data_IF_141626436401
#
_entry.id   IF_141626436401
#
_cell.length_a   1.000
_cell.length_b   1.000
_cell.length_c   1.000
_cell.angle_alpha   90.00
_cell.angle_beta   90.00
_cell.angle_gamma   90.00
#
_symmetry.space_group_name_H-M   'P 1'
#
loop_
_entity.id
_entity.type
_entity.pdbx_description
1 polymer ?
#
# COMPACT_ATOMS: atom_id res chain seq x y z
N UNK A 1 34.76 -14.81 -0.74
CA UNK A 1 35.30 -15.85 -1.50
C UNK A 1 34.25 -16.94 -1.97
N UNK A 2 33.80 -17.97 -0.60
CA UNK A 2 32.97 -18.79 -0.95
C UNK A 2 31.33 -18.06 -1.34
N UNK A 3 30.90 -16.93 -0.56
CA UNK A 3 29.95 -16.58 -0.93
C UNK A 3 29.70 -16.05 -2.50
N UNK A 4 30.80 -14.93 -2.81
CA UNK A 4 30.78 -14.37 -3.96
C UNK A 4 30.69 -15.52 -4.84
N UNK A 5 31.21 -16.85 -4.96
CA UNK A 5 31.18 -17.94 -5.80
C UNK A 5 29.51 -18.04 -5.96
N UNK A 6 29.01 -18.16 -4.72
CA UNK A 6 27.19 -18.77 -4.56
C UNK A 6 26.70 -17.83 -5.60
N UNK A 7 27.23 -16.83 -5.12
CA UNK A 7 26.13 -15.42 -6.16
C UNK A 7 26.23 -15.08 -7.26
N UNK A 8 27.19 -15.38 -7.85
CA UNK A 8 27.82 -15.64 -9.19
C UNK A 8 27.33 -17.03 -9.71
N UNK A 9 27.37 -18.10 -9.39
CA UNK A 9 26.52 -19.49 -9.58
C UNK A 9 25.07 -19.35 -9.63
N UNK A 10 25.11 -18.41 -9.05
CA UNK A 10 23.23 -18.19 -8.83
C UNK A 10 22.58 -17.20 -9.91
N UNK A 11 23.52 -16.05 -10.47
CA UNK A 11 23.42 -15.30 -11.08
C UNK A 11 23.42 -16.19 -12.51
N UNK A 12 24.66 -16.98 -12.88
CA UNK A 12 24.93 -17.50 -13.71
C UNK A 12 23.38 -18.56 -14.13
N UNK A 13 23.07 -19.17 -12.80
CA UNK A 13 21.99 -19.99 -13.06
C UNK A 13 20.53 -19.40 -13.54
N UNK A 14 20.30 -18.23 -12.86
CA UNK A 14 19.32 -17.62 -12.93
C UNK A 14 19.10 -16.31 -14.78
N UNK A 15 20.22 -16.50 -15.32
CA UNK A 15 20.35 -16.12 -16.38
C UNK A 15 20.51 -17.75 -17.33
N UNK A 16 20.58 -18.42 -17.15
CA UNK A 16 20.70 -19.85 -18.09
C UNK A 16 19.11 -20.33 -17.65
N UNK A 17 18.51 -19.96 -16.80
CA UNK A 17 17.02 -20.75 -16.26
C UNK A 17 16.17 -19.27 -17.57
N UNK A 18 16.33 -17.76 -17.32
CA UNK A 18 15.75 -17.22 -18.18
C UNK A 18 16.08 -17.54 -19.83
N UNK A 19 17.21 -17.34 -20.61
CA UNK A 19 17.81 -17.85 -21.43
C UNK A 19 17.19 -18.98 -22.03
N UNK A 20 17.28 -20.61 -21.51
CA UNK A 20 16.56 -21.49 -22.21
C UNK A 20 15.06 -21.90 -21.28
N UNK A 21 14.68 -21.15 -20.30
CA UNK A 21 13.43 -21.89 -20.47
C UNK A 21 12.63 -20.64 -20.64
N UNK A 22 12.76 -19.47 -20.45
CA UNK A 22 11.67 -18.10 -21.04
C UNK A 22 11.77 -17.86 -22.61
N UNK A 23 13.48 -17.70 -23.03
CA UNK A 23 13.43 -17.35 -24.55
C UNK A 23 13.43 -18.78 -25.39
N UNK A 24 14.05 -19.49 -25.23
CA UNK A 24 13.93 -21.09 -25.79
C UNK A 24 12.96 -21.80 -25.87
N UNK A 25 11.94 -21.65 -24.99
CA UNK A 25 11.14 -22.43 -23.87
C UNK A 25 9.80 -21.82 -24.92
N UNK A 26 10.00 -20.45 -25.48
CA UNK A 26 8.37 -20.03 -26.26
C UNK A 26 7.60 -19.50 -24.92
N UNK A 27 8.15 -19.08 -24.05
CA UNK A 27 7.24 -18.85 -22.58
C UNK A 27 7.77 -17.45 -22.57
N UNK A 28 7.39 -16.67 -23.45
CA UNK A 28 7.60 -14.60 -23.37
C UNK A 28 6.09 -14.41 -22.49
N UNK A 29 4.89 -14.85 -22.77
CA UNK A 29 3.56 -14.53 -22.45
C UNK A 29 4.07 -14.61 -21.04
N UNK A 30 4.35 -15.68 -20.23
CA UNK A 30 4.41 -15.89 -18.95
C UNK A 30 5.70 -15.05 -18.25
N UNK A 31 7.03 -14.78 -19.12
CA UNK A 31 8.12 -13.86 -18.55
C UNK A 31 7.33 -11.95 -18.08
N UNK A 32 6.53 -11.80 -19.54
CA UNK A 32 5.55 -10.47 -19.35
C UNK A 32 4.60 -10.59 -17.97
N UNK A 33 3.76 -11.59 -17.95
CA UNK A 33 3.14 -12.00 -16.66
C UNK A 33 4.11 -11.43 -15.41
N UNK A 34 5.00 -11.88 -15.22
CA UNK A 34 5.94 -11.93 -13.95
C UNK A 34 6.28 -10.43 -14.06
N UNK A 35 6.87 -9.93 -14.99
CA UNK A 35 7.53 -8.28 -15.37
C UNK A 35 6.27 -7.50 -14.74
N UNK A 36 5.11 -7.63 -15.44
CA UNK A 36 3.94 -7.08 -15.36
C UNK A 36 3.09 -6.75 -14.23
N UNK A 37 3.65 -8.31 -12.94
CA UNK A 37 3.16 -8.18 -11.15
C UNK A 37 3.71 -8.05 -10.51
N UNK A 38 5.56 -8.22 -10.80
CA UNK A 38 6.61 -7.98 -9.82
C UNK A 38 7.39 -6.29 -9.61
N UNK A 39 7.25 -6.27 -11.26
CA UNK A 39 7.92 -4.17 -11.09
C UNK A 39 6.85 -3.50 -10.14
N UNK A 40 5.58 -3.36 -10.47
CA UNK A 40 4.66 -2.61 -9.54
C UNK A 40 5.11 -3.07 -7.91
N UNK A 41 5.29 -4.65 -7.83
CA UNK A 41 5.06 -4.59 -6.21
C UNK A 41 6.60 -4.18 -5.63
N UNK A 42 7.70 -4.57 -6.38
CA UNK A 42 9.42 -3.92 -6.56
C UNK A 42 9.25 -2.20 -6.30
N UNK A 43 8.54 -1.69 -6.85
CA UNK A 43 8.61 -0.23 -7.09
C UNK A 43 7.81 0.53 -5.22
N UNK A 44 6.31 -0.58 -5.11
CA UNK A 44 5.73 -0.35 -3.76
C UNK A 44 6.59 -0.58 -2.44
N UNK A 45 7.30 -1.61 -2.69
CA UNK A 45 7.90 -2.33 -1.51
C UNK A 45 9.83 -2.07 -1.20
N UNK A 46 10.24 -1.12 -2.68
CA UNK A 46 11.31 0.00 -2.10
C UNK A 46 11.17 1.01 -1.86
N UNK A 47 9.61 1.77 -2.15
CA UNK A 47 9.34 2.78 -1.66
C UNK A 47 9.03 2.98 0.05
N UNK A 48 8.38 1.85 -0.01
CA UNK A 48 7.67 1.09 1.97
C UNK A 48 9.07 0.71 2.28
N UNK A 49 9.86 0.43 1.98
CA UNK A 49 11.54 0.44 2.89
C UNK A 49 11.93 1.11 2.90
N UNK A 50 12.21 2.32 2.10
CA UNK A 50 12.73 3.56 1.88
C UNK A 50 11.90 4.29 2.78
N UNK A 51 11.01 4.65 2.81
CA UNK A 51 9.97 5.00 3.98
C UNK A 51 9.99 4.69 4.98
N UNK A 52 9.97 3.23 5.27
CA UNK A 52 10.46 2.47 6.77
C UNK A 52 11.49 2.91 7.82
N UNK A 53 12.66 2.71 6.91
CA UNK A 53 14.13 3.41 7.28
C UNK A 53 13.97 4.91 7.81
N UNK A 54 13.14 5.97 7.01
CA UNK A 54 13.15 7.25 7.80
C UNK A 54 12.05 7.07 8.41
N UNK A 55 11.40 6.11 9.00
CA UNK A 55 10.20 6.31 10.15
C UNK A 55 11.08 5.84 11.17
N UNK A 56 12.02 4.73 11.48
CA UNK A 56 12.64 3.95 11.81
C UNK A 56 13.97 5.06 12.55
N UNK A 57 14.29 5.73 12.00
CA UNK A 57 15.24 6.88 11.92
C UNK A 57 14.25 8.45 13.02
N UNK A 58 13.28 8.59 12.23
CA UNK A 58 12.36 9.43 12.98
C UNK A 58 11.86 9.14 14.45
N UNK A 59 11.43 7.98 14.87
CA UNK A 59 11.28 7.78 16.48
C UNK A 59 12.45 7.17 16.90
N UNK A 60 13.73 6.72 16.29
CA UNK A 60 14.83 6.66 17.58
C UNK A 60 15.33 8.15 18.02
N UNK A 61 15.02 9.50 17.32
CA UNK A 61 15.55 10.88 16.91
C UNK A 61 14.21 10.97 18.35
N UNK A 62 12.86 10.98 18.07
CA UNK A 62 12.25 10.77 18.80
C UNK A 62 12.42 11.06 20.30
N UNK A 63 12.79 9.53 20.77
CA UNK A 63 12.73 9.13 21.54
C UNK A 63 14.51 9.56 22.24
N UNK A 64 15.27 9.65 21.69
CA UNK A 64 16.45 10.51 22.39
C UNK A 64 16.23 12.12 22.25
N UNK A 65 15.44 12.38 21.81
CA UNK A 65 15.03 13.86 22.36
C UNK A 65 13.51 14.01 23.20
N UNK A 66 13.35 13.39 23.75
CA UNK A 66 12.15 12.75 24.77
C UNK A 66 10.78 13.36 24.11
N UNK A 67 10.60 13.20 23.05
CA UNK A 67 9.51 13.68 22.36
C UNK A 67 8.83 12.70 22.65
N UNK A 68 7.35 13.16 22.87
CA UNK A 68 6.30 12.34 23.23
C UNK A 68 5.65 11.91 22.16
N UNK A 69 5.64 10.45 21.72
CA UNK A 69 4.49 10.17 20.80
C UNK A 69 3.24 10.22 20.98
N UNK A 70 2.91 10.66 21.78
CA UNK A 70 1.46 11.07 22.28
C UNK A 70 1.19 12.53 22.15
N UNK A 71 2.44 12.96 21.50
CA UNK A 71 1.85 14.65 21.15
C UNK A 71 0.55 14.93 19.97
N UNK A 72 -0.13 15.73 20.33
CA UNK A 72 -1.39 15.82 19.35
C UNK A 72 -0.66 16.84 18.36
N UNK A 73 -1.31 16.59 17.04
CA UNK A 73 -1.07 16.83 15.82
C UNK A 73 -2.48 17.80 15.40
N UNK A 74 -3.37 17.06 15.41
CA UNK A 74 -4.39 17.79 14.92
C UNK A 74 -5.62 17.64 15.80
N UNK A 75 -6.90 18.48 16.27
CA UNK A 75 -8.29 17.98 16.40
C UNK A 75 -8.96 17.50 15.35
N UNK A 76 -9.60 16.43 15.37
CA UNK A 76 -10.79 15.71 14.72
C UNK A 76 -11.93 16.47 14.27
N UNK A 77 -12.51 17.02 13.67
CA UNK A 77 -14.18 17.45 13.27
C UNK A 77 -14.64 16.40 12.40
N UNK A 78 -15.87 16.68 12.86
CA UNK A 78 -16.91 15.96 12.26
C UNK A 78 -16.78 15.84 11.11
N UNK A 79 -16.16 16.85 9.78
CA UNK A 79 -16.21 16.73 8.91
C UNK A 79 -15.41 15.80 8.11
N UNK A 80 -14.36 15.97 8.99
CA UNK A 80 -12.89 14.67 8.44
C UNK A 80 -13.43 13.69 8.32
N UNK A 81 -14.45 13.16 9.44
CA UNK A 81 -15.53 11.67 9.78
C UNK A 81 -15.55 11.67 8.17
N UNK A 82 -16.32 12.70 7.97
CA UNK A 82 -17.68 12.09 6.63
C UNK A 82 -16.42 12.45 5.54
N UNK A 83 -15.54 12.93 5.24
CA UNK A 83 -14.66 12.87 4.41
C UNK A 83 -13.90 11.01 4.12
N UNK A 84 -13.54 11.44 5.61
CA UNK A 84 -12.78 9.75 5.58
C UNK A 84 -13.90 8.49 4.87
N UNK A 85 -15.05 8.58 5.25
CA UNK A 85 -16.53 7.25 4.66
C UNK A 85 -16.19 7.86 3.15
N UNK A 86 -16.12 9.02 2.68
CA UNK A 86 -16.14 9.79 1.09
C UNK A 86 -14.97 8.59 0.84
N UNK A 87 -13.96 8.67 1.09
CA UNK A 87 -12.48 8.57 0.47
C UNK A 87 -12.84 6.76 0.81
N UNK A 88 -13.51 6.09 1.53
CA UNK A 88 -13.35 4.54 1.77
C UNK A 88 -14.55 4.45 0.36
N UNK A 89 -15.23 4.83 0.19
CA UNK A 89 -16.64 4.55 -0.94
C UNK A 89 -16.05 5.10 -1.76
N UNK A 90 -14.88 6.25 -1.83
CA UNK A 90 -14.08 6.76 -3.78
C UNK A 90 -13.41 5.66 -4.16
N UNK A 91 -12.81 4.86 -2.85
CA UNK A 91 -11.58 3.62 -3.39
C UNK A 91 -12.46 2.58 -3.93
N UNK A 92 -13.98 1.92 -3.52
CA UNK A 92 -14.42 1.09 -3.88
C UNK A 92 -14.83 1.52 -5.39
N UNK A 93 -15.31 2.83 -5.68
CA UNK A 93 -15.42 3.07 -6.95
C UNK A 93 -14.93 3.09 -7.62
N UNK A 94 -13.54 3.04 -7.48
CA UNK A 94 -12.38 3.43 -8.06
C UNK A 94 -12.01 2.15 -8.88
N UNK A 95 -12.15 0.98 -7.34
CA UNK A 95 -11.65 -0.14 -8.11
C UNK A 95 -12.53 -0.68 -8.71
N UNK A 96 -13.55 -0.77 -8.71
CA UNK A 96 -14.82 -1.65 -9.37
C UNK A 96 -14.91 -1.20 -10.85
N UNK A 97 -14.81 0.36 -10.83
CA UNK A 97 -15.12 1.23 -12.13
C UNK A 97 -14.04 0.90 -13.04
N UNK A 98 -12.62 1.06 -12.19
CA UNK A 98 -11.71 0.45 -13.51
C UNK A 98 -11.76 -1.35 -14.12
N UNK A 99 -12.14 -1.92 -12.89
CA UNK A 99 -11.99 -3.22 -13.64
C UNK A 99 -13.36 -3.69 -14.52
N UNK A 100 -14.75 -2.91 -14.10
CA UNK A 100 -15.81 -2.48 -15.08
C UNK A 100 -14.96 -2.31 -16.96
N UNK A 101 -14.26 -1.16 -16.81
CA UNK A 101 -13.87 -0.51 -17.46
C UNK A 101 -12.51 -1.90 -18.42
N UNK A 102 -11.99 -2.08 -17.70
CA UNK A 102 -10.91 -3.45 -17.88
C UNK A 102 -11.59 -4.63 -18.90
N UNK A 103 -12.58 -4.57 -18.95
CA UNK A 103 -13.61 -5.99 -19.46
C UNK A 103 -14.31 -6.95 -18.90
N UNK A 104 -14.50 -6.45 -17.49
CA UNK A 104 -15.81 -6.92 -16.60
C UNK A 104 -14.92 -6.91 -14.74
N UNK A 105 -16.08 -7.62 -14.11
CA UNK A 105 -15.52 -7.47 -12.96
C UNK A 105 -15.37 -9.03 -12.92
N UNK A 106 -13.97 -9.29 -12.19
CA UNK A 106 -13.58 -10.66 -11.86
C UNK A 106 -13.58 -10.96 -10.26
N UNK A 107 -13.03 -11.90 -10.23
CA UNK A 107 -13.47 -12.85 -8.91
C UNK A 107 -12.21 -11.97 -7.91
N UNK A 108 -11.10 -11.87 -8.58
CA UNK A 108 -9.83 -10.69 -7.65
C UNK A 108 -10.22 -9.74 -8.02
N UNK A 109 -10.68 -8.80 -8.81
CA UNK A 109 -11.08 -7.20 -7.93
C UNK A 109 -12.42 -7.37 -7.12
N UNK A 110 -12.79 -8.36 -6.89
CA UNK A 110 -14.40 -8.27 -6.42
C UNK A 110 -13.50 -8.74 -4.60
N UNK A 111 -12.30 -9.84 -4.66
CA UNK A 111 -11.24 -9.78 -3.37
C UNK A 111 -10.43 -8.61 -2.94
N UNK A 112 -9.72 -7.81 -4.26
CA UNK A 112 -9.61 -6.50 -3.88
C UNK A 112 -9.52 -5.80 -3.24
N UNK A 113 -11.64 -5.40 -3.70
CA UNK A 113 -12.15 -4.04 -3.03
C UNK A 113 -12.71 -4.76 -2.22
N UNK A 114 -13.70 -5.98 -1.52
CA UNK A 114 -13.58 -6.13 -0.66
C UNK A 114 -12.65 -6.40 1.00
N UNK A 115 -11.32 -6.62 0.51
CA UNK A 115 -10.09 -6.34 1.09
C UNK A 115 -9.63 -5.00 1.50
N UNK A 116 -9.91 -4.06 0.58
CA UNK A 116 -9.29 -2.28 0.50
C UNK A 116 -10.63 -2.22 1.57
N UNK A 117 -11.82 -2.42 1.26
CA UNK A 117 -13.19 -1.98 2.40
C UNK A 117 -12.94 -2.16 3.36
N UNK A 118 -12.32 -3.64 3.81
CA UNK A 118 -12.09 -3.91 4.99
C UNK A 118 -10.58 -3.07 5.68
N UNK A 119 -9.82 -3.11 5.20
CA UNK A 119 -8.69 -2.05 5.82
C UNK A 119 -9.25 -1.07 6.24
N UNK A 120 -9.78 -0.07 5.24
CA UNK A 120 -10.35 1.57 5.31
C UNK A 120 -11.38 1.16 6.26
N UNK A 121 -12.26 0.23 6.66
CA UNK A 121 -13.04 0.42 7.76
C UNK A 121 -12.32 -0.15 9.47
N UNK A 122 -11.14 -0.59 9.36
CA UNK A 122 -10.23 -0.84 10.45
C UNK A 122 -9.54 0.38 10.40
N UNK A 123 -8.99 0.73 9.78
CA UNK A 123 -8.53 2.06 9.58
C UNK A 123 -9.48 3.54 10.32
N UNK A 124 -10.33 3.41 9.81
CA UNK A 124 -11.23 4.24 10.04
C UNK A 124 -11.87 3.88 11.70
N UNK A 125 -12.76 2.84 12.01
CA UNK A 125 -12.02 2.56 13.48
C UNK A 125 -11.29 2.76 14.19
N UNK A 126 -10.44 2.78 13.78
CA UNK A 126 -8.94 3.10 14.64
C UNK A 126 -8.41 4.89 14.75
N UNK A 127 -8.83 5.43 13.82
CA UNK A 127 -8.89 6.85 13.95
C UNK A 127 -9.55 7.65 14.48
N UNK A 128 -10.76 7.33 14.53
CA UNK A 128 -11.91 8.18 15.06
C UNK A 128 -12.95 7.14 16.00
N UNK A 129 -12.98 5.90 16.45
CA UNK A 129 -13.56 5.21 17.53
C UNK A 129 -13.05 5.17 18.88
N UNK A 130 -12.41 5.39 19.08
CA UNK A 130 -11.15 5.15 20.31
C UNK A 130 -10.67 6.09 20.90
N UNK A 131 -11.55 7.50 21.03
CA UNK A 131 -11.03 8.94 21.91
C UNK A 131 -11.90 9.19 22.68
N UNK A 132 -10.94 9.77 24.11
CA UNK A 132 -12.16 9.43 25.47
C UNK A 132 -13.39 10.83 25.34
N UNK A 133 -14.16 10.56 26.23
CA UNK A 133 -15.50 11.34 25.67
C UNK A 133 -15.47 12.94 26.18
N UNK A 134 -14.30 13.01 26.22
CA UNK A 134 -14.02 14.42 26.60
C UNK A 134 -13.75 15.68 26.29
N UNK A 135 -14.66 16.26 25.03
CA UNK A 135 -14.33 17.27 24.31
C UNK A 135 -14.16 17.55 22.92
N UNK A 136 -12.57 16.79 22.42
CA UNK A 136 -12.00 17.24 21.42
C UNK A 136 -11.25 15.51 21.09
N UNK A 137 -11.58 14.88 20.09
CA UNK A 137 -10.78 13.76 19.32
C UNK A 137 -9.48 14.47 18.68
N UNK A 138 -8.15 13.72 18.87
CA UNK A 138 -7.15 14.33 18.89
C UNK A 138 -6.30 13.11 17.89
N UNK A 139 -5.81 13.33 17.19
CA UNK A 139 -4.83 13.03 16.20
C UNK A 139 -3.44 12.92 16.71
N UNK A 140 -2.83 11.47 16.82
CA UNK A 140 -1.24 11.97 17.49
C UNK A 140 -0.04 11.44 16.87
N UNK A 141 0.83 11.78 16.92
CA UNK A 141 2.00 11.22 15.83
C UNK A 141 2.30 9.68 15.77
N UNK A 142 1.94 9.14 17.01
CA UNK A 142 1.47 7.36 16.74
C UNK A 142 0.35 7.27 15.62
N UNK A 143 -0.65 7.77 15.50
CA UNK A 143 -2.11 7.70 14.78
C UNK A 143 -1.58 7.90 13.43
N UNK A 144 -0.61 8.90 12.98
CA UNK A 144 -0.12 9.46 11.77
C UNK A 144 0.65 8.51 11.16
N UNK A 145 1.64 7.68 11.82
CA UNK A 145 2.41 6.68 11.62
C UNK A 145 1.27 5.23 11.33
N UNK A 146 1.08 4.92 12.53
CA UNK A 146 0.26 3.72 11.83
C UNK A 146 -0.42 3.83 10.49
N UNK A 147 -1.37 5.43 10.31
CA UNK A 147 -2.00 5.79 8.69
C UNK A 147 -0.96 5.61 7.67
N UNK A 148 -0.20 5.92 7.97
CA UNK A 148 0.83 6.01 6.40
C UNK A 148 1.59 4.59 6.24
N UNK A 149 1.74 3.95 7.67
CA UNK A 149 2.28 2.49 7.56
C UNK A 149 0.88 1.67 6.56
N UNK A 150 -0.31 2.08 6.90
CA UNK A 150 -1.52 1.38 6.24
C UNK A 150 -1.47 1.60 4.73
N UNK A 151 -1.37 2.85 4.87
CA UNK A 151 -1.52 3.74 3.08
C UNK A 151 -0.19 2.67 1.91
N UNK A 152 0.65 2.80 2.35
CA UNK A 152 1.65 1.75 1.86
C UNK A 152 1.86 0.62 1.47
N UNK A 153 1.17 0.02 2.51
CA UNK A 153 1.21 -1.71 2.37
C UNK A 153 0.15 -2.26 1.75
N UNK A 154 -1.23 -1.65 2.24
CA UNK A 154 -2.62 -1.62 0.88
C UNK A 154 -2.20 -1.75 -0.63
N UNK A 155 -1.64 -0.91 -1.00
CA UNK A 155 -1.04 -1.46 -2.37
C UNK A 155 -0.34 -2.84 -2.81
N UNK A 156 0.31 -2.85 -2.12
CA UNK A 156 1.36 -3.99 -1.83
C UNK A 156 0.43 -5.04 -1.99
N UNK A 157 -0.37 -5.21 -0.92
CA UNK A 157 -1.48 -6.54 -0.26
C UNK A 157 -2.43 -6.83 -1.82
N UNK A 158 -2.73 -5.59 -2.47
CA UNK A 158 -3.99 -5.60 -3.78
C UNK A 158 -3.39 -6.22 -5.22
N UNK A 159 -1.72 -6.21 -5.06
CA UNK A 159 -0.86 -6.47 -6.12
C UNK A 159 -1.00 -7.93 -6.18
N UNK A 160 -0.58 -8.28 -4.81
CA UNK A 160 -0.41 -9.83 -3.92
C UNK A 160 -1.57 -10.69 -4.67
N UNK A 161 -3.16 -10.20 -4.16
CA UNK A 161 -4.07 -10.77 -4.52
C UNK A 161 -4.53 -11.16 -6.38
N UNK A 162 -4.28 -9.96 -6.93
CA UNK A 162 -4.17 -10.09 -8.68
C UNK A 162 -3.27 -11.37 -8.64
N UNK A 163 -2.22 -11.33 -8.54
CA UNK A 163 -0.60 -12.45 -8.63
C UNK A 163 -1.40 -13.89 -8.30
N UNK A 164 -1.65 -13.72 -7.29
CA UNK A 164 -2.68 -15.39 -6.88
C UNK A 164 -3.74 -15.58 -7.17
N UNK A 165 -4.69 -14.93 -8.11
CA UNK A 165 -5.59 -15.02 -9.11
C UNK A 165 -5.27 -15.07 -10.35
N UNK A 166 -3.79 -15.19 -10.55
CA UNK A 166 -2.96 -15.37 -12.27
C UNK A 166 -3.65 -14.46 -13.22
N UNK A 167 -4.03 -13.46 -12.78
CA UNK A 167 -4.72 -12.63 -13.72
C UNK A 167 -3.68 -11.10 -13.90
N UNK A 168 -2.77 -10.92 -12.69
CA UNK A 168 -2.09 -9.81 -12.87
C UNK A 168 -1.80 -8.88 -13.93
N UNK A 169 -2.46 -8.32 -14.03
CA UNK A 169 -2.62 -6.97 -15.71
C UNK A 169 -2.01 -5.15 -15.14
N UNK A 170 -2.63 -4.82 -16.40
CA UNK A 170 -1.90 -3.20 -16.26
C UNK A 170 -3.21 -2.45 -15.30
N UNK A 171 -4.14 -3.15 -15.58
CA UNK A 171 -5.47 -2.40 -14.57
C UNK A 171 -5.39 -2.55 -13.11
N UNK A 172 -5.18 -4.30 -12.72
CA UNK A 172 -4.88 -3.93 -11.45
C UNK A 172 -3.88 -3.11 -10.74
N UNK A 173 -2.74 -2.89 -11.46
CA UNK A 173 -1.60 -1.69 -11.17
C UNK A 173 -2.41 -0.15 -11.13
N UNK A 174 -2.98 -0.29 -12.27
CA UNK A 174 -3.71 1.25 -11.89
C UNK A 174 -4.44 1.31 -10.74
N UNK A 175 -5.62 0.16 -10.73
CA UNK A 175 -6.05 0.30 -9.48
C UNK A 175 -5.33 0.55 -8.42
N UNK A 176 -4.12 -0.54 -7.69
CA UNK A 176 -3.49 -0.11 -6.44
C UNK A 176 -2.96 0.85 -6.52
N UNK A 177 -2.87 1.64 -7.63
CA UNK A 177 -2.16 2.98 -7.88
C UNK A 177 -2.88 4.19 -7.56
N UNK A 178 -4.30 3.93 -8.18
CA UNK A 178 -5.26 4.89 -8.17
C UNK A 178 -6.02 5.16 -6.39
N UNK A 179 -5.78 4.23 -5.82
CA UNK A 179 -6.40 3.51 -4.16
C UNK A 179 -5.08 4.41 -3.65
N UNK A 180 -4.17 4.19 -3.47
CA UNK A 180 -2.51 4.51 -3.25
C UNK A 180 -2.30 5.97 -3.06
N UNK A 181 -3.18 6.50 -3.90
CA UNK A 181 -3.12 8.33 -4.30
C UNK A 181 -4.07 8.87 -3.62
N UNK A 182 -5.43 8.40 -3.70
CA UNK A 182 -6.78 8.90 -2.91
C UNK A 182 -6.36 8.40 -1.34
N UNK A 183 -5.71 7.93 -1.00
CA UNK A 183 -5.52 7.39 0.49
C UNK A 183 -4.58 8.44 0.96
N UNK A 184 -3.50 8.71 0.13
CA UNK A 184 -2.09 9.34 0.21
C UNK A 184 -2.56 11.06 0.26
N UNK A 185 -3.31 10.90 -0.47
CA UNK A 185 -3.96 12.52 -0.53
C UNK A 185 -4.71 12.88 0.73
N UNK A 186 -5.60 11.96 1.21
CA UNK A 186 -6.51 11.94 2.66
C UNK A 186 -5.59 11.93 3.25
N UNK A 187 -4.33 10.86 3.63
CA UNK A 187 -3.62 11.18 4.78
C UNK A 187 -2.41 12.49 4.79
N UNK A 188 -2.42 13.27 4.11
CA UNK A 188 -1.71 14.54 4.23
C UNK A 188 -2.37 15.12 4.58
N UNK A 189 -3.46 15.58 3.90
CA UNK A 189 -5.00 16.20 4.36
C UNK A 189 -5.47 16.21 5.56
N UNK A 190 -5.50 14.89 6.45
CA UNK A 190 -5.77 14.89 7.48
C UNK A 190 -4.85 15.22 8.13
N UNK A 191 -3.59 14.93 8.30
CA UNK A 191 -2.53 14.90 9.33
C UNK A 191 -1.51 16.05 9.07
N UNK A 192 -2.19 17.29 8.19
CA UNK A 192 -1.84 18.59 7.96
C UNK A 192 -2.14 19.52 9.21
N UNK A 193 -1.22 20.28 9.57
CA UNK A 193 -1.42 20.95 10.87
C UNK A 193 -2.83 21.75 10.22
N UNK A 194 -3.28 22.44 10.96
CA UNK A 194 -4.68 23.08 10.98
C UNK A 194 -4.42 24.23 12.19
N UNK A 195 -4.43 25.49 12.00
CA UNK A 195 -4.69 26.96 12.76
C UNK A 195 -5.73 27.08 13.55
#
# INVERSE_FOLDING_TARGET
MFFEFLETAFIIILISFVVVYIILGDRLDLARKIVVGVLPLTYFSIFFLNKQRVYRKKIKKALKQELNLEQIICSVREIDKRRDKICIILSEIVILGLALYGGGILIDDMAQALLVLLIMILRYLFLFTNKDKTEKEYLTIKDKHRDEFINYILPILMILIALFGKSADVIDTVQALAVFMIIYIWHNFLFSPRD
#
